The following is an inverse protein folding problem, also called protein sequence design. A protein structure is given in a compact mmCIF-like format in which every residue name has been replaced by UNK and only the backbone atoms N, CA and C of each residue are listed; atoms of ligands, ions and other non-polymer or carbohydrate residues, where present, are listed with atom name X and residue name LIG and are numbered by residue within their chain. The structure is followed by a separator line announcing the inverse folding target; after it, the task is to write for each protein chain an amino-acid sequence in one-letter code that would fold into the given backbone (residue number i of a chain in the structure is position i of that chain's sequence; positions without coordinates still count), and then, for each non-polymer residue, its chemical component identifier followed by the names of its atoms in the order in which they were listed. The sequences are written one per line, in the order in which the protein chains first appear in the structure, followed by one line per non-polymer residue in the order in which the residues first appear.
data_IF_535988971280
#
_entry.id   IF_535988971280
#
_cell.length_a   1.000
_cell.length_b   1.000
_cell.length_c   1.000
_cell.angle_alpha   90.00
_cell.angle_beta   90.00
_cell.angle_gamma   90.00
#
_symmetry.space_group_name_H-M   'P 1'
#
loop_
_entity.id
_entity.type
_entity.pdbx_description
1 polymer ?
#
# COMPACT_ATOMS: atom_id res chain seq x y z
N UNK A 1 -8.98 2.03 11.05
CA UNK A 1 -9.06 2.28 9.91
C UNK A 1 -8.94 0.90 9.09
N UNK A 2 -9.26 0.26 8.38
CA UNK A 2 -9.60 -1.05 7.57
C UNK A 2 -8.85 -0.71 6.62
N UNK A 3 -7.65 -1.51 6.61
CA UNK A 3 -6.18 -1.25 5.21
C UNK A 3 -7.18 -2.14 3.91
N UNK A 4 -6.99 -1.76 3.13
CA UNK A 4 -7.27 -2.58 1.72
C UNK A 4 -6.19 -3.38 1.43
N UNK A 5 -6.34 -5.12 1.13
CA UNK A 5 -5.77 -5.74 1.02
C UNK A 5 -5.08 -5.17 -0.28
N UNK A 6 -3.37 -4.93 -0.23
CA UNK A 6 -2.77 -4.93 -1.40
C UNK A 6 -2.62 -5.73 -2.71
N UNK A 7 -3.63 -5.54 -3.60
CA UNK A 7 -3.99 -6.33 -4.71
C UNK A 7 -2.65 -6.53 -5.49
N UNK A 8 -2.11 -8.06 -5.12
CA UNK A 8 -1.11 -8.39 -6.66
C UNK A 8 -2.00 -9.39 -7.46
N UNK A 9 -0.61 -9.04 -8.93
CA UNK A 9 -1.22 -9.23 -10.20
C UNK A 9 -0.08 -9.94 -10.79
N UNK A 10 -0.30 -10.83 -11.57
CA UNK A 10 0.46 -11.94 -12.46
C UNK A 10 1.15 -10.94 -13.32
N UNK A 11 2.29 -11.86 -13.85
CA UNK A 11 2.73 -10.84 -14.59
C UNK A 11 2.14 -10.87 -16.64
N UNK A 12 1.38 -11.89 -16.49
CA UNK A 12 0.53 -11.73 -17.90
C UNK A 12 -0.40 -10.63 -17.91
N UNK A 13 -1.12 -10.45 -16.63
CA UNK A 13 -2.08 -9.65 -16.26
C UNK A 13 -1.25 -8.11 -16.74
N UNK A 14 0.09 -7.86 -16.28
CA UNK A 14 0.05 -6.75 -16.15
C UNK A 14 0.56 -6.46 -17.73
N UNK A 15 1.37 -7.05 -18.32
CA UNK A 15 1.79 -6.87 -20.05
C UNK A 15 0.28 -7.10 -20.82
N UNK A 16 -0.52 -7.31 -20.15
CA UNK A 16 -1.69 -7.22 -20.95
C UNK A 16 -2.79 -5.76 -20.90
N UNK A 17 -2.67 -5.63 -19.71
CA UNK A 17 -2.91 -4.08 -19.08
C UNK A 17 -2.38 -3.14 -19.67
N UNK A 18 -0.79 -3.28 -20.41
CA UNK A 18 0.05 -2.40 -20.91
C UNK A 18 0.11 -2.46 -22.40
N UNK A 19 -0.24 -3.79 -22.65
CA UNK A 19 -1.10 -3.74 -24.28
C UNK A 19 -2.24 -3.06 -24.54
N UNK A 20 -3.05 -3.06 -23.46
CA UNK A 20 -4.60 -2.81 -23.72
C UNK A 20 -4.35 -0.73 -23.18
N UNK A 21 -3.77 -0.94 -22.53
CA UNK A 21 -3.85 0.76 -22.25
C UNK A 21 -3.16 1.84 -23.80
N UNK A 22 -2.16 0.45 -24.40
CA UNK A 22 -1.21 1.38 -25.60
C UNK A 22 -2.10 0.98 -26.54
N UNK A 23 -3.00 0.37 -26.99
CA UNK A 23 -3.65 0.77 -28.30
C UNK A 23 -4.39 1.82 -28.11
N UNK A 24 -4.47 2.13 -29.66
CA UNK A 24 -5.10 3.54 -30.16
C UNK A 24 -6.48 3.39 -29.84
N UNK A 25 -6.37 4.43 -28.77
CA UNK A 25 -8.05 5.34 -28.57
C UNK A 25 -8.54 4.49 -27.14
N UNK A 26 -7.79 3.82 -26.70
CA UNK A 26 -7.97 3.56 -25.37
C UNK A 26 -7.32 3.80 -24.28
N UNK A 27 -6.02 4.09 -24.59
CA UNK A 27 -5.32 5.05 -23.44
C UNK A 27 -5.32 4.33 -21.97
N UNK A 28 -4.62 4.78 -21.44
CA UNK A 28 -4.60 4.20 -19.39
C UNK A 28 -5.89 4.51 -18.89
N UNK A 29 -6.57 5.35 -18.98
CA UNK A 29 -7.82 5.77 -17.94
C UNK A 29 -8.88 4.78 -18.97
N UNK A 30 -8.80 4.56 -20.19
CA UNK A 30 -10.47 3.50 -20.20
C UNK A 30 -10.04 2.14 -19.95
N UNK A 31 -8.76 1.84 -20.00
CA UNK A 31 -8.12 0.47 -19.67
C UNK A 31 -8.06 0.18 -18.24
N UNK A 32 -7.72 0.67 -17.34
CA UNK A 32 -7.67 1.03 -15.81
C UNK A 32 -9.07 0.95 -15.15
N UNK A 33 -10.92 1.74 -16.43
CA UNK A 33 -12.08 1.27 -16.26
C UNK A 33 -12.34 0.00 -16.77
N UNK A 34 -11.53 -0.59 -17.76
CA UNK A 34 -12.15 -1.78 -18.17
C UNK A 34 -11.54 -3.28 -17.12
N UNK A 35 -10.64 -3.21 -16.63
CA UNK A 35 -9.69 -3.59 -15.80
C UNK A 35 -10.29 -3.61 -14.45
N UNK A 36 -11.19 -2.59 -14.14
CA UNK A 36 -11.15 -2.44 -12.88
C UNK A 36 -10.40 -2.67 -12.13
N UNK A 37 -9.10 -1.61 -12.30
CA UNK A 37 -8.11 -1.69 -11.22
C UNK A 37 -7.77 0.01 -11.35
N UNK A 38 -6.88 0.66 -10.22
CA UNK A 38 -6.96 1.95 -10.25
C UNK A 38 -5.72 2.21 -11.49
N UNK A 39 -6.59 3.26 -11.89
CA UNK A 39 -5.48 4.14 -12.92
C UNK A 39 -3.85 4.61 -12.96
N UNK A 40 -3.72 4.96 -11.32
CA UNK A 40 -2.63 5.33 -10.85
C UNK A 40 -1.80 3.78 -11.32
N UNK A 41 -2.00 2.49 -11.06
CA UNK A 41 -1.57 1.27 -11.33
C UNK A 41 -1.20 1.10 -12.61
N UNK A 42 -2.08 1.41 -13.56
CA UNK A 42 -1.68 0.97 -15.00
C UNK A 42 -1.09 1.85 -15.08
N UNK A 43 -0.89 3.14 -15.33
CA UNK A 43 0.21 4.54 -15.25
C UNK A 43 1.36 4.02 -15.13
N UNK A 44 1.43 3.41 -13.63
CA UNK A 44 3.22 3.10 -13.65
C UNK A 44 3.48 2.22 -14.06
N UNK A 45 2.72 0.86 -14.52
CA UNK A 45 3.00 -0.56 -15.26
C UNK A 45 3.29 0.33 -16.92
N UNK A 46 2.42 1.04 -17.28
CA UNK A 46 3.03 0.94 -18.70
C UNK A 46 4.61 2.65 -18.73
N UNK A 47 4.51 3.41 -17.83
CA UNK A 47 5.94 3.83 -17.21
C UNK A 47 7.23 2.82 -17.23
N UNK A 48 6.61 2.00 -16.47
CA UNK A 48 8.02 0.97 -16.27
C UNK A 48 8.37 0.15 -17.62
N UNK A 49 7.07 -0.17 -18.21
CA UNK A 49 7.32 -0.90 -20.12
C UNK A 49 8.15 0.14 -20.78
N UNK A 50 7.84 1.40 -20.80
CA UNK A 50 8.81 2.14 -21.37
C UNK A 50 10.21 1.94 -21.12
N UNK A 51 10.05 1.68 -20.28
CA UNK A 51 12.25 1.59 -19.12
C UNK A 51 12.28 0.55 -19.60
N UNK A 52 11.89 -0.64 -19.99
CA UNK A 52 12.02 -1.82 -20.42
C UNK A 52 11.97 -2.25 -18.98
N UNK A 53 11.62 -1.98 -17.26
CA UNK A 53 11.36 -2.74 -16.24
C UNK A 53 10.22 -3.22 -15.83
N UNK A 54 9.37 -3.25 -16.94
CA UNK A 54 7.97 -4.49 -16.50
C UNK A 54 7.85 -5.61 -15.66
N UNK A 55 9.06 -6.28 -15.77
CA UNK A 55 9.42 -7.59 -15.26
C UNK A 55 9.74 -6.97 -13.72
N UNK A 56 9.97 -6.07 -13.41
CA UNK A 56 10.63 -5.79 -12.14
C UNK A 56 9.29 -5.18 -10.88
N UNK A 57 8.30 -5.34 -11.97
CA UNK A 57 7.03 -4.68 -11.22
C UNK A 57 6.97 -5.50 -10.30
N UNK A 58 6.30 -5.61 -9.35
CA UNK A 58 6.33 -6.74 -8.19
C UNK A 58 7.08 -7.93 -7.85
N UNK A 59 8.32 -7.78 -8.33
CA UNK A 59 9.83 -8.97 -7.73
C UNK A 59 9.97 -8.20 -6.24
N UNK A 60 9.74 -7.35 -5.77
CA UNK A 60 10.16 -7.03 -4.30
C UNK A 60 8.70 -7.35 -3.37
N UNK A 61 7.59 -7.81 -4.19
CA UNK A 61 6.51 -7.79 -2.98
C UNK A 61 6.81 -9.59 -2.86
N UNK A 62 8.15 -9.89 -1.99
CA UNK A 62 7.79 -11.36 -1.18
C UNK A 62 6.70 -11.07 -0.44
N UNK A 63 5.82 -12.02 -0.20
CA UNK A 63 4.69 -11.88 0.77
C UNK A 63 5.72 -12.20 1.96
N UNK A 64 5.12 -11.22 2.76
CA UNK A 64 5.62 -11.02 4.16
C UNK A 64 5.11 -12.41 4.81
N UNK A 65 6.22 -13.08 5.56
CA UNK A 65 6.26 -14.35 5.90
C UNK A 65 5.57 -13.83 7.36
N UNK A 66 4.88 -14.82 7.62
CA UNK A 66 3.93 -15.12 8.66
C UNK A 66 4.55 -13.92 10.32
N UNK A 67 6.17 -14.20 10.56
CA UNK A 67 6.96 -13.16 11.34
C UNK A 67 6.82 -12.58 11.19
N UNK A 68 7.44 -11.30 9.47
CA UNK A 68 7.37 -10.59 9.72
C UNK A 68 5.83 -9.52 9.68
N UNK A 69 4.48 -10.34 9.23
CA UNK A 69 3.20 -9.64 9.21
C UNK A 69 2.99 -9.69 11.06
N UNK A 70 3.25 -10.38 11.98
CA UNK A 70 2.91 -10.48 12.95
C UNK A 70 4.01 -9.79 13.60
N UNK A 71 5.65 -9.33 13.75
CA UNK A 71 6.44 -8.80 14.06
C UNK A 71 5.34 -6.71 13.38
N UNK A 72 4.63 -6.69 12.72
CA UNK A 72 4.62 -5.51 12.46
C UNK A 72 3.27 -5.14 12.79
N UNK A 73 2.41 -6.19 13.53
CA UNK A 73 1.35 -5.87 14.22
C UNK A 73 1.24 -5.47 15.69
N UNK A 74 2.51 -6.70 16.14
CA UNK A 74 3.16 -5.81 17.41
C UNK A 74 3.54 -4.50 17.82
N UNK A 75 4.43 -4.12 16.50
CA UNK A 75 5.02 -3.37 16.42
C UNK A 75 3.87 -2.04 16.28
N UNK A 76 2.69 -2.36 15.88
CA UNK A 76 1.74 -0.98 16.31
C UNK A 76 0.96 -0.97 17.41
N UNK A 77 0.73 -2.08 17.85
CA UNK A 77 0.39 -1.99 19.26
C UNK A 77 0.78 -2.31 20.44
N UNK A 78 1.96 -2.14 20.28
CA UNK A 78 3.25 -1.64 21.24
C UNK A 78 3.43 0.08 20.67
N UNK A 79 3.13 0.63 19.73
CA UNK A 79 3.45 2.44 19.32
C UNK A 79 1.73 2.94 20.14
N UNK A 80 0.55 1.51 19.87
CA UNK A 80 -0.76 2.25 20.25
C UNK A 80 -0.29 2.28 22.15
N UNK A 81 0.11 1.05 22.42
CA UNK A 81 0.28 1.43 24.12
C UNK A 81 0.85 2.28 24.78
N UNK A 82 2.04 2.48 23.82
CA UNK A 82 2.89 3.64 24.29
C UNK A 82 2.54 4.86 24.34
N UNK A 83 1.64 5.42 23.19
CA UNK A 83 1.19 6.89 23.06
C UNK A 83 0.01 6.73 24.19
N UNK A 84 -0.37 5.97 24.66
CA UNK A 84 -1.78 5.90 25.13
C UNK A 84 -1.31 6.32 27.15
N UNK A 85 -0.39 5.06 27.04
CA UNK A 85 0.63 4.87 28.36
C UNK A 85 1.14 6.64 28.67
N UNK A 86 1.76 7.27 27.46
CA UNK A 86 2.23 8.08 27.40
C UNK A 86 0.77 9.51 27.63
N UNK A 87 0.21 9.50 27.13
CA UNK A 87 -1.38 10.28 27.18
C UNK A 87 -1.26 10.11 29.03
N UNK A 88 -1.37 9.11 29.47
CA UNK A 88 -2.21 8.99 30.73
C UNK A 88 -1.23 9.75 31.79
N UNK A 89 0.19 9.35 31.16
CA UNK A 89 1.01 10.65 32.46
C UNK A 89 1.01 11.74 32.38
N UNK A 90 1.22 12.72 30.78
CA UNK A 90 0.44 14.23 30.83
C UNK A 90 -0.15 14.26 31.18
N UNK A 91 -1.76 13.60 31.36
CA UNK A 91 -3.15 13.46 32.31
C UNK A 91 -2.83 13.57 33.83
N UNK A 92 -2.35 12.50 34.34
CA UNK A 92 -1.50 12.52 35.55
C UNK A 92 -0.83 13.99 35.99
N UNK A 93 -0.15 14.07 35.67
CA UNK A 93 1.14 15.56 35.36
C UNK A 93 0.44 16.69 35.82
N UNK A 94 -1.23 17.06 34.61
CA UNK A 94 -1.78 18.02 34.53
C UNK A 94 -2.61 18.33 35.50
N UNK A 95 -3.52 16.94 36.34
CA UNK A 95 -4.28 16.87 37.52
C UNK A 95 -3.25 17.34 38.63
N UNK A 96 -2.45 16.66 38.68
CA UNK A 96 -1.33 17.16 40.09
C UNK A 96 -1.22 18.32 39.93
N UNK A 97 -1.40 19.09 39.33
CA UNK A 97 -0.29 20.73 39.23
C UNK A 97 -2.01 21.60 39.52
N UNK A 98 -2.83 20.78 39.02
CA UNK A 98 -4.56 21.86 39.41
C UNK A 98 -4.79 21.25 40.63
N UNK A 99 -4.71 20.64 41.21
CA UNK A 99 -5.47 20.39 42.61
C UNK A 99 -4.59 20.60 43.92
N UNK A 100 -3.60 22.05 43.36
CA UNK A 100 -2.70 22.47 44.53
C UNK A 100 -2.91 24.30 44.26
#
# INVERSE_FOLDING_TARGET
MSRIPKAVYTKEFREEAVKLAMTEGVGVSEAARRLSISMKTVANWVRAAKAGKLERVGQHQKPLTEIEAELGRVKRELAEVKMERDLLKKFATYFARESR
#
